data_IF_280987443899
#
_entry.id   IF_280987443899
#
_cell.length_a   1.000
_cell.length_b   1.000
_cell.length_c   1.000
_cell.angle_alpha   90.00
_cell.angle_beta   90.00
_cell.angle_gamma   90.00
#
_symmetry.space_group_name_H-M   'P 1'
#
loop_
_entity.id
_entity.type
_entity.pdbx_description
1 polymer ?
#
# COMPACT_ATOMS: atom_id res chain seq x y z
N UNK A 1 18.99 -9.40 -3.86
CA UNK A 1 18.28 -10.26 -4.12
C UNK A 1 16.82 -10.08 -4.67
N UNK A 2 16.18 -10.09 -5.81
CA UNK A 2 15.15 -10.22 -5.65
C UNK A 2 14.13 -11.78 -6.22
N UNK A 3 12.61 -12.02 -5.53
CA UNK A 3 12.27 -13.30 -5.64
C UNK A 3 11.10 -13.11 -6.89
N UNK A 4 11.24 -14.49 -7.40
CA UNK A 4 10.24 -14.60 -8.09
C UNK A 4 9.55 -15.65 -8.50
N UNK A 5 8.22 -15.96 -9.07
CA UNK A 5 6.90 -16.13 -8.63
C UNK A 5 6.47 -16.27 -10.17
N UNK A 6 7.02 -17.71 -10.90
CA UNK A 6 6.68 -18.07 -12.15
C UNK A 6 5.08 -17.55 -12.48
N UNK A 7 4.17 -16.91 -12.94
CA UNK A 7 2.87 -17.40 -13.27
C UNK A 7 2.74 -17.41 -15.10
N UNK A 8 1.51 -17.52 -14.91
CA UNK A 8 0.75 -17.90 -16.59
C UNK A 8 0.90 -16.65 -17.20
N UNK A 9 0.61 -15.96 -18.29
CA UNK A 9 0.36 -14.88 -18.84
C UNK A 9 -1.16 -13.94 -18.86
N UNK A 10 -1.04 -13.92 -17.39
CA UNK A 10 -2.35 -13.45 -16.12
C UNK A 10 -1.88 -11.96 -15.88
N UNK A 11 -3.21 -11.19 -16.31
CA UNK A 11 -2.98 -10.00 -16.46
C UNK A 11 -4.16 -9.11 -14.84
N UNK A 12 -3.38 -7.57 -14.47
CA UNK A 12 -4.53 -7.59 -13.40
C UNK A 12 -4.89 -8.48 -12.21
N UNK A 13 -6.56 -8.24 -11.77
CA UNK A 13 -7.47 -9.10 -10.88
C UNK A 13 -6.29 -10.29 -10.57
N UNK A 14 -6.49 -11.47 -12.03
CA UNK A 14 -6.15 -12.67 -11.77
C UNK A 14 -5.10 -13.24 -11.60
N UNK A 15 -3.94 -11.90 -12.39
CA UNK A 15 -2.77 -12.05 -12.20
C UNK A 15 -2.34 -11.93 -10.41
N UNK A 16 -2.79 -11.41 -9.80
CA UNK A 16 -2.88 -10.76 -8.57
C UNK A 16 -3.41 -12.53 -7.50
N UNK A 17 -4.18 -12.74 -8.09
CA UNK A 17 -5.16 -13.99 -7.63
C UNK A 17 -4.21 -14.98 -7.66
N UNK A 18 -3.36 -15.27 -9.04
CA UNK A 18 -3.26 -16.89 -9.06
C UNK A 18 -1.58 -16.18 -7.68
N UNK A 19 -1.42 -15.51 -7.84
CA UNK A 19 0.48 -14.94 -6.64
C UNK A 19 -0.51 -15.23 -5.81
N UNK A 20 -1.49 -14.67 -5.05
CA UNK A 20 -2.11 -15.17 -3.81
C UNK A 20 -2.44 -16.63 -3.60
N UNK A 21 -2.69 -17.38 -4.42
CA UNK A 21 -2.90 -18.94 -4.53
C UNK A 21 -1.16 -19.41 -4.59
N UNK A 22 -0.59 -19.33 -5.01
CA UNK A 22 0.76 -19.88 -4.98
C UNK A 22 1.59 -19.30 -3.98
N UNK A 23 1.31 -18.39 -3.44
CA UNK A 23 1.87 -17.56 -2.10
C UNK A 23 1.00 -18.81 -0.53
N UNK A 24 -0.29 -19.09 -1.07
CA UNK A 24 -1.29 -19.49 0.06
C UNK A 24 -1.47 -18.39 0.93
N UNK A 25 -1.81 -17.20 0.29
CA UNK A 25 -2.18 -16.44 0.86
C UNK A 25 -3.78 -16.32 1.41
N UNK A 26 -4.14 -16.15 2.80
CA UNK A 26 -5.50 -15.69 2.90
C UNK A 26 -5.83 -14.35 2.96
N UNK A 27 -5.03 -13.62 3.28
CA UNK A 27 -5.27 -12.18 2.92
C UNK A 27 -4.44 -10.93 1.69
N UNK A 28 -4.93 -10.48 0.90
CA UNK A 28 -4.30 -9.47 0.28
C UNK A 28 -4.78 -8.01 0.20
N UNK A 29 -3.37 -7.74 0.61
CA UNK A 29 -2.94 -5.86 1.48
C UNK A 29 -3.49 -4.91 -0.24
N UNK A 30 -3.97 -4.09 -0.38
CA UNK A 30 -4.43 -3.22 -1.81
C UNK A 30 -4.21 -1.67 -1.29
N UNK A 31 -3.57 -0.98 -1.92
CA UNK A 31 -3.59 0.21 -1.61
C UNK A 31 -5.17 0.61 -1.72
N UNK A 32 -5.43 2.10 -1.54
CA UNK A 32 -7.17 3.12 -1.72
C UNK A 32 -7.65 2.92 -2.96
N UNK A 33 -6.72 3.28 -3.96
CA UNK A 33 -7.05 2.54 -5.48
C UNK A 33 -7.39 1.26 -5.65
N UNK A 34 -7.74 0.66 -5.18
CA UNK A 34 -7.38 -0.79 -5.38
C UNK A 34 -8.91 -1.12 -5.63
N UNK A 35 -9.50 -0.51 -4.78
CA UNK A 35 -11.06 -0.37 -4.86
C UNK A 35 -11.96 -0.52 -6.27
N UNK A 36 -11.19 0.81 -7.13
CA UNK A 36 -11.11 1.04 -8.29
C UNK A 36 -11.04 -0.18 -9.66
N UNK A 37 -10.26 -1.13 -9.38
CA UNK A 37 -9.49 -1.99 -10.68
C UNK A 37 -9.96 -3.35 -9.75
N UNK A 38 -9.87 -3.52 -8.78
CA UNK A 38 -9.95 -5.14 -8.56
C UNK A 38 -10.92 -5.55 -8.33
N UNK A 39 -11.14 -6.86 -8.72
CA UNK A 39 -12.43 -7.52 -9.11
C UNK A 39 -12.56 -8.65 -7.40
N UNK A 40 -12.98 -7.84 -6.61
CA UNK A 40 -13.04 -8.14 -5.02
C UNK A 40 -13.67 -9.26 -5.02
N UNK A 41 -15.04 -9.66 -6.10
CA UNK A 41 -15.96 -11.19 -5.74
C UNK A 41 -14.45 -12.42 -6.13
N UNK A 42 -13.73 -12.31 -7.08
CA UNK A 42 -12.93 -13.03 -7.45
C UNK A 42 -11.78 -13.74 -6.50
N UNK A 43 -11.41 -12.90 -5.51
CA UNK A 43 -11.12 -13.22 -4.13
C UNK A 43 -11.73 -13.40 -3.35
N UNK A 44 -12.96 -12.64 -2.96
CA UNK A 44 -13.81 -13.80 -1.65
C UNK A 44 -13.83 -14.99 -2.36
N UNK A 45 -14.59 -15.28 -3.33
CA UNK A 45 -14.95 -16.48 -4.09
C UNK A 45 -13.32 -17.60 -3.82
N UNK A 46 -12.76 -17.72 -3.66
CA UNK A 46 -11.32 -17.93 -3.82
C UNK A 46 -10.83 -18.03 -1.68
N UNK A 47 -11.55 -17.62 -1.01
CA UNK A 47 -11.14 -17.67 0.30
C UNK A 47 -10.16 -16.35 0.50
N UNK A 48 -10.05 -15.49 0.26
CA UNK A 48 -8.99 -14.53 0.08
C UNK A 48 -9.32 -13.18 0.62
N UNK A 49 -9.56 -12.44 1.89
CA UNK A 49 -9.79 -11.39 2.04
C UNK A 49 -8.74 -10.24 1.19
N UNK A 50 -9.64 -9.03 1.21
CA UNK A 50 -9.16 -7.59 0.73
C UNK A 50 -9.18 -6.48 1.62
N UNK A 51 -7.75 -6.73 2.15
CA UNK A 51 -7.72 -5.01 3.21
C UNK A 51 -7.23 -4.18 1.90
N UNK A 52 -7.68 -2.90 2.26
CA UNK A 52 -7.15 -2.03 1.56
C UNK A 52 -6.34 -0.80 3.08
N UNK A 53 -5.16 -1.10 2.45
CA UNK A 53 -4.74 0.25 3.53
C UNK A 53 -4.71 2.12 2.93
N UNK A 54 -5.67 2.54 3.41
CA UNK A 54 -5.81 3.92 3.55
C UNK A 54 -4.94 4.35 4.14
N UNK A 55 -3.96 5.02 3.81
CA UNK A 55 -2.83 5.58 4.40
C UNK A 55 -3.27 7.59 4.18
N UNK A 56 -3.40 7.88 6.10
CA UNK A 56 -3.69 9.52 5.62
C UNK A 56 -2.16 10.57 6.14
N UNK A 57 -1.59 10.53 5.11
CA UNK A 57 -0.24 11.35 5.24
C UNK A 57 -0.82 12.84 6.47
N UNK A 58 -0.10 12.32 7.56
CA UNK A 58 0.25 13.48 8.70
C UNK A 58 0.67 14.50 7.90
N UNK A 59 -0.19 15.95 8.62
CA UNK A 59 0.91 17.04 8.03
C UNK A 59 1.79 17.18 8.84
N UNK A 60 3.02 17.81 8.21
CA UNK A 60 4.27 18.04 8.82
C UNK A 60 4.62 19.53 8.28
N UNK A 61 5.75 20.18 9.44
CA UNK A 61 6.25 21.40 8.79
C UNK A 61 7.08 21.53 7.52
N UNK A 62 6.79 21.87 6.45
CA UNK A 62 7.72 21.77 4.87
C UNK A 62 8.12 23.29 5.13
N UNK A 63 9.66 23.34 4.32
CA UNK A 63 9.99 24.53 4.06
C UNK A 63 9.49 25.72 3.13
N UNK A 64 9.27 26.64 3.54
CA UNK A 64 9.13 27.73 2.22
C UNK A 64 7.67 26.86 1.71
N UNK A 65 6.46 26.72 1.41
CA UNK A 65 5.24 26.36 1.02
C UNK A 65 4.61 25.86 1.60
N UNK A 66 2.99 25.54 1.51
CA UNK A 66 2.05 24.76 2.08
C UNK A 66 2.86 23.37 2.15
N UNK A 67 1.45 22.41 2.99
CA UNK A 67 2.11 21.31 2.67
C UNK A 67 1.73 20.28 1.61
N UNK A 68 2.81 19.74 0.85
CA UNK A 68 2.30 18.85 -0.15
C UNK A 68 2.69 17.24 0.26
N UNK A 69 1.19 17.02 0.28
CA UNK A 69 0.56 15.31 0.12
C UNK A 69 1.63 14.59 -0.49
N UNK A 70 1.82 13.07 -0.02
CA UNK A 70 2.14 11.96 -0.72
C UNK A 70 4.31 11.97 -1.29
N UNK A 71 4.51 12.73 -0.85
CA UNK A 71 6.08 13.03 -1.07
C UNK A 71 6.40 11.65 -0.17
N UNK A 72 8.07 11.48 -0.41
CA UNK A 72 8.86 10.55 0.21
C UNK A 72 8.91 10.39 1.53
N UNK A 73 8.97 9.62 2.66
CA UNK A 73 9.49 9.90 3.96
C UNK A 73 10.98 10.23 4.00
N UNK A 74 12.02 10.52 2.74
CA UNK A 74 12.60 11.36 3.12
C UNK A 74 12.96 12.82 3.35
N UNK A 75 11.51 13.57 2.56
CA UNK A 75 11.60 14.91 2.55
C UNK A 75 10.76 14.94 4.28
N UNK A 76 9.93 14.02 4.89
CA UNK A 76 9.64 14.46 5.96
C UNK A 76 10.79 14.24 7.28
N UNK A 77 12.30 13.40 6.96
CA UNK A 77 13.42 13.16 7.85
C UNK A 77 14.07 14.63 7.20
N UNK A 78 14.01 15.14 5.91
CA UNK A 78 14.95 15.93 5.41
C UNK A 78 14.01 17.51 6.85
N UNK A 79 12.74 17.72 6.05
CA UNK A 79 12.55 18.89 7.11
C UNK A 79 12.09 18.43 8.63
N UNK A 80 11.84 17.67 8.88
CA UNK A 80 11.53 17.35 10.76
C UNK A 80 12.72 16.56 11.66
N UNK A 81 13.77 16.13 10.85
CA UNK A 81 14.95 15.32 11.76
C UNK A 81 14.68 14.06 12.10
N UNK A 82 14.96 14.52 14.24
CA UNK A 82 14.58 12.84 14.65
C UNK A 82 13.17 13.58 14.79
N UNK A 83 12.56 14.76 14.76
CA UNK A 83 11.07 14.47 15.39
C UNK A 83 10.14 13.98 13.56
N UNK A 84 10.73 13.70 12.73
CA UNK A 84 9.86 12.75 12.29
C UNK A 84 9.06 11.46 12.77
N UNK A 85 9.85 10.92 13.48
CA UNK A 85 9.44 9.82 14.74
C UNK A 85 7.85 10.37 14.99
N UNK A 86 7.51 11.39 15.74
CA UNK A 86 6.51 12.01 16.39
C UNK A 86 5.32 12.05 15.11
N UNK A 87 5.30 12.49 13.89
CA UNK A 87 4.84 12.83 12.82
C UNK A 87 4.37 10.49 12.16
N UNK A 88 5.29 9.95 12.03
CA UNK A 88 5.31 8.40 11.29
C UNK A 88 4.35 7.68 12.81
N UNK A 89 4.08 8.34 14.18
CA UNK A 89 3.57 7.24 14.92
C UNK A 89 2.30 8.16 15.17
N UNK A 90 1.98 8.87 14.91
CA UNK A 90 0.86 9.93 14.80
C UNK A 90 -0.40 9.62 13.83
N UNK A 91 0.20 9.14 12.39
CA UNK A 91 -0.86 8.17 12.22
C UNK A 91 -1.87 6.97 12.79
N UNK A 92 -3.04 7.29 12.36
CA UNK A 92 -4.23 6.38 12.78
C UNK A 92 -3.55 4.80 11.91
N UNK A 93 -3.76 4.05 13.21
CA UNK A 93 -3.85 2.55 12.05
C UNK A 93 -4.99 2.24 11.96
#
# INVERSE_FOLDING_TARGET
MASEISCENLKGSDLILEICNKSKAVVYISGPDGRNYLESEKFIKNGIDIIYHDFEHTEYPQRGEPFTSHLSVLDLIANCGEKSLEFINACPK
#
